data_IF_460865274718
#
_entry.id   IF_460865274718
#
_cell.length_a   1.000
_cell.length_b   1.000
_cell.length_c   1.000
_cell.angle_alpha   90.00
_cell.angle_beta   90.00
_cell.angle_gamma   90.00
#
_symmetry.space_group_name_H-M   'P 1'
#
loop_
_entity.id
_entity.type
_entity.pdbx_description
1 polymer ?
#
# COMPACT_ATOMS: atom_id res chain seq x y z
N UNK A 1 4.31 36.41 73.28
CA UNK A 1 5.46 36.00 74.21
C UNK A 1 5.57 34.12 73.66
N UNK A 2 6.54 34.14 73.03
CA UNK A 2 6.87 32.55 72.26
C UNK A 2 7.39 32.10 73.19
N UNK A 3 6.79 30.54 73.41
CA UNK A 3 7.89 29.59 72.90
C UNK A 3 7.42 28.67 73.20
N UNK A 4 7.61 27.10 71.99
CA UNK A 4 8.01 25.83 72.40
C UNK A 4 7.86 24.43 71.87
N UNK A 5 8.67 24.73 70.43
CA UNK A 5 9.09 23.17 70.08
C UNK A 5 8.22 21.78 70.29
N UNK A 6 8.20 21.34 69.19
CA UNK A 6 8.74 19.81 68.97
C UNK A 6 8.51 19.25 67.53
N UNK A 7 10.02 19.18 67.06
CA UNK A 7 10.65 18.02 66.32
C UNK A 7 9.83 17.05 65.52
N UNK A 8 11.07 17.31 64.24
CA UNK A 8 10.98 15.80 63.41
C UNK A 8 9.86 15.05 62.92
N UNK A 9 10.04 15.11 61.75
CA UNK A 9 9.49 14.21 60.71
C UNK A 9 9.32 14.52 59.20
N UNK A 10 10.46 13.96 59.00
CA UNK A 10 10.79 13.27 57.56
C UNK A 10 10.46 12.11 57.18
N UNK A 11 9.86 11.59 56.55
CA UNK A 11 9.66 11.69 55.11
C UNK A 11 8.38 11.19 54.19
N UNK A 12 8.63 11.58 52.77
CA UNK A 12 8.35 10.73 51.81
C UNK A 12 8.43 11.05 50.55
N UNK A 13 9.13 10.36 50.28
CA UNK A 13 9.24 10.50 48.39
C UNK A 13 8.01 10.68 47.88
N UNK A 14 7.58 11.51 46.80
CA UNK A 14 6.78 10.95 45.72
C UNK A 14 7.15 11.75 44.67
N UNK A 15 7.87 11.36 43.49
CA UNK A 15 8.46 10.81 42.35
C UNK A 15 7.20 12.08 41.52
N UNK A 16 7.14 13.05 41.27
CA UNK A 16 6.49 13.62 40.12
C UNK A 16 7.53 13.88 38.77
N UNK A 17 8.28 12.86 38.78
CA UNK A 17 8.63 12.28 37.03
C UNK A 17 7.40 12.61 36.13
N UNK A 18 7.03 13.50 35.62
CA UNK A 18 6.17 13.22 34.45
C UNK A 18 6.60 12.43 33.57
N UNK A 19 5.95 11.07 33.43
CA UNK A 19 6.53 10.39 32.41
C UNK A 19 5.98 10.83 31.45
N UNK A 20 7.22 11.32 30.21
CA UNK A 20 7.00 11.55 29.03
C UNK A 20 6.45 10.26 28.55
N UNK A 21 5.47 10.05 28.20
CA UNK A 21 4.14 9.01 27.68
C UNK A 21 4.69 9.25 25.72
N UNK A 22 6.43 8.48 25.82
CA UNK A 22 6.38 8.06 24.27
C UNK A 22 5.26 7.32 23.84
N UNK A 23 4.27 7.95 23.19
CA UNK A 23 3.69 7.41 22.39
C UNK A 23 4.08 6.10 21.51
N UNK A 24 4.40 4.73 21.95
CA UNK A 24 5.03 3.58 21.36
C UNK A 24 3.90 3.37 20.50
N UNK A 25 3.42 4.13 19.20
CA UNK A 25 2.02 3.48 18.54
C UNK A 25 2.36 4.36 17.32
N UNK A 26 3.01 4.42 16.78
CA UNK A 26 3.48 4.62 14.96
C UNK A 26 4.48 4.36 14.65
N UNK A 27 4.55 3.11 14.74
CA UNK A 27 5.18 2.21 13.50
C UNK A 27 4.58 3.17 12.26
N UNK A 28 5.62 4.19 11.83
CA UNK A 28 5.47 4.68 10.73
C UNK A 28 4.85 3.98 9.42
N UNK A 29 3.61 4.41 9.26
CA UNK A 29 2.41 3.92 8.23
C UNK A 29 3.40 3.73 6.84
N UNK A 30 3.96 5.17 6.72
CA UNK A 30 4.84 5.02 5.52
C UNK A 30 6.24 3.98 5.06
N UNK A 31 6.82 3.92 6.56
CA UNK A 31 7.86 2.69 6.44
C UNK A 31 7.21 1.35 6.05
N UNK A 32 5.76 1.21 6.24
CA UNK A 32 5.26 -0.13 6.22
C UNK A 32 5.28 -0.22 4.72
N UNK A 33 4.70 0.59 4.27
CA UNK A 33 3.89 0.59 2.77
C UNK A 33 4.96 0.53 1.95
N UNK A 34 5.99 1.69 2.23
CA UNK A 34 7.40 0.96 1.50
C UNK A 34 7.94 0.02 1.43
N UNK A 35 8.14 -0.71 2.25
CA UNK A 35 8.60 -2.25 2.46
C UNK A 35 7.41 -2.74 1.64
N UNK A 36 6.54 -3.06 1.82
CA UNK A 36 5.46 -3.71 1.49
C UNK A 36 5.34 -3.10 -0.15
N UNK A 37 5.80 -2.60 -1.24
CA UNK A 37 6.08 -2.29 -2.52
C UNK A 37 7.01 -2.29 -3.00
N UNK A 38 8.11 -2.23 -2.38
CA UNK A 38 9.87 -2.76 -2.58
C UNK A 38 9.77 -4.64 -2.52
N UNK A 39 9.42 -5.03 -1.29
CA UNK A 39 9.58 -6.58 -1.08
C UNK A 39 8.73 -6.92 -2.55
N UNK A 40 7.74 -6.61 -2.86
CA UNK A 40 7.18 -7.42 -3.90
C UNK A 40 7.30 -6.60 -5.37
N UNK A 41 7.28 -7.12 -6.79
CA UNK A 41 7.38 -7.13 -8.11
C UNK A 41 5.87 -5.91 -7.99
N UNK A 42 5.17 -6.45 -7.67
CA UNK A 42 3.73 -5.61 -8.05
C UNK A 42 2.59 -5.94 -7.23
N UNK A 43 2.08 -4.93 -6.58
CA UNK A 43 1.67 -4.80 -5.57
C UNK A 43 0.08 -4.04 -5.77
N UNK A 44 -0.79 -4.13 -5.32
CA UNK A 44 -2.39 -3.63 -5.96
C UNK A 44 -2.50 -3.27 -4.21
N UNK A 45 -3.06 -1.99 -3.90
CA UNK A 45 -3.88 -1.41 -3.22
C UNK A 45 -5.19 -1.27 -3.34
N UNK A 46 -6.29 -2.06 -2.86
CA UNK A 46 -7.48 -2.20 -3.54
C UNK A 46 -8.85 -2.16 -2.38
N UNK A 47 -9.78 -1.79 -2.51
CA UNK A 47 -11.33 -2.34 -1.71
C UNK A 47 -12.00 -3.69 -2.13
N UNK A 48 -11.28 -4.42 -0.75
CA UNK A 48 -11.98 -5.99 -0.95
C UNK A 48 -10.39 -6.61 -1.27
N UNK A 49 -10.80 -8.02 -1.69
CA UNK A 49 -9.77 -9.04 -2.00
C UNK A 49 -10.04 -9.12 -3.84
N UNK A 50 -8.87 -9.77 -4.03
CA UNK A 50 -9.06 -9.90 -5.94
C UNK A 50 -9.98 -10.89 -5.81
N UNK A 51 -10.37 -11.92 -5.21
CA UNK A 51 -11.38 -13.48 -5.25
C UNK A 51 -12.70 -12.51 -5.14
N UNK A 52 -12.89 -11.27 -4.20
CA UNK A 52 -14.19 -10.51 -3.52
C UNK A 52 -13.93 -9.02 -3.46
N UNK A 53 -13.43 -8.35 -4.61
CA UNK A 53 -13.88 -7.05 -4.86
C UNK A 53 -14.72 -6.84 -4.18
N UNK A 54 -14.45 -5.45 -3.50
CA UNK A 54 -15.85 -4.39 -3.03
C UNK A 54 -16.02 -3.34 -3.88
N UNK A 55 -15.55 -3.14 -4.91
CA UNK A 55 -15.49 -2.04 -5.53
C UNK A 55 -15.57 -1.85 -7.24
N UNK A 56 -16.20 -1.39 -8.07
CA UNK A 56 -16.49 -1.46 -9.16
C UNK A 56 -15.08 -1.60 -10.04
N UNK A 57 -14.15 -0.73 -9.42
CA UNK A 57 -13.10 -0.04 -10.17
C UNK A 57 -11.75 -0.77 -9.35
N UNK A 58 -11.70 -1.25 -7.93
CA UNK A 58 -10.57 -2.50 -8.22
C UNK A 58 -11.01 -3.93 -8.59
N UNK A 59 -12.42 -4.30 -8.77
CA UNK A 59 -12.47 -5.43 -9.80
C UNK A 59 -11.84 -4.76 -11.00
N UNK A 60 -12.18 -3.96 -11.82
CA UNK A 60 -11.47 -3.60 -13.36
C UNK A 60 -10.15 -3.73 -13.53
N UNK A 61 -9.20 -3.32 -12.40
CA UNK A 61 -7.85 -3.20 -11.94
C UNK A 61 -7.24 -4.79 -12.22
N UNK A 62 -8.38 -6.07 -10.99
CA UNK A 62 -8.32 -7.07 -10.39
C UNK A 62 -8.26 -7.68 -12.31
N UNK A 63 -9.48 -7.63 -13.20
CA UNK A 63 -9.61 -8.42 -14.51
C UNK A 63 -8.19 -7.90 -15.67
N UNK A 64 -8.21 -6.87 -15.35
CA UNK A 64 -6.38 -6.26 -15.95
C UNK A 64 -5.05 -7.16 -15.54
N UNK A 65 -5.17 -7.23 -14.65
CA UNK A 65 -4.35 -7.96 -13.70
C UNK A 65 -4.56 -9.69 -14.63
N UNK A 66 -5.80 -10.21 -14.40
CA UNK A 66 -5.55 -11.80 -14.46
C UNK A 66 -5.54 -11.32 -16.03
N UNK A 67 -6.27 -10.91 -16.93
CA UNK A 67 -5.94 -11.12 -18.46
C UNK A 67 -4.58 -10.63 -19.22
N UNK A 68 -3.43 -10.07 -18.17
CA UNK A 68 -2.40 -10.28 -18.28
C UNK A 68 -1.39 -11.32 -17.39
N UNK A 69 -1.84 -12.18 -17.29
CA UNK A 69 -1.53 -13.55 -15.94
C UNK A 69 -0.19 -12.34 -15.03
N UNK A 70 -0.50 -11.77 -14.47
CA UNK A 70 0.35 -10.84 -14.02
C UNK A 70 0.31 -11.51 -12.42
N UNK A 71 1.26 -11.89 -11.43
CA UNK A 71 1.58 -12.11 -10.13
C UNK A 71 1.43 -11.10 -9.79
N UNK A 72 0.56 -10.24 -8.69
CA UNK A 72 0.83 -9.27 -7.88
C UNK A 72 0.55 -9.76 -6.58
N UNK A 73 0.55 -8.75 -5.52
CA UNK A 73 0.09 -8.73 -3.97
C UNK A 73 -1.18 -8.15 -3.81
N UNK A 74 -2.01 -8.32 -3.48
CA UNK A 74 -3.18 -7.25 -2.75
C UNK A 74 -3.15 -7.01 -1.69
N UNK A 75 -3.68 -5.77 -1.10
CA UNK A 75 -3.90 -4.93 0.05
C UNK A 75 -5.09 -4.71 0.24
N UNK A 76 -6.15 -5.13 0.82
CA UNK A 76 -7.57 -4.55 1.15
C UNK A 76 -7.16 -3.46 2.11
N UNK A 77 -7.34 -2.13 1.47
CA UNK A 77 -7.50 -0.94 2.66
C UNK A 77 -8.54 -0.43 3.42
N UNK A 78 -9.90 -1.44 3.44
CA UNK A 78 -10.83 -1.81 3.64
C UNK A 78 -10.85 -2.28 5.34
N UNK A 79 -10.00 -3.03 5.54
CA UNK A 79 -9.56 -3.53 6.51
C UNK A 79 -8.52 -2.97 7.72
N UNK A 80 -7.83 -1.79 7.42
CA UNK A 80 -6.89 -0.97 8.38
C UNK A 80 -7.03 0.50 7.11
N UNK A 81 -7.55 1.46 8.16
CA UNK A 81 -7.90 2.62 8.02
C UNK A 81 -6.87 3.67 8.14
N UNK A 82 -5.63 3.19 8.77
CA UNK A 82 -4.18 3.81 8.48
C UNK A 82 -3.43 3.65 7.62
N UNK A 83 -3.87 2.44 7.02
CA UNK A 83 -2.99 2.05 5.57
C UNK A 83 -4.04 2.64 4.33
N UNK A 84 -5.32 2.73 4.37
CA UNK A 84 -6.07 3.15 3.76
C UNK A 84 -5.87 4.97 3.91
N UNK A 85 -5.48 5.66 4.42
CA UNK A 85 -5.38 7.15 4.43
C UNK A 85 -3.58 7.13 4.25
N UNK A 86 -2.32 6.69 4.64
CA UNK A 86 -1.26 6.33 4.79
C UNK A 86 -0.84 6.14 3.08
N UNK A 87 -1.63 5.46 2.33
CA UNK A 87 -1.69 5.29 1.14
C UNK A 87 -1.63 6.39 -0.20
N UNK A 88 -2.75 7.03 0.12
CA UNK A 88 -3.20 8.55 -0.39
C UNK A 88 -2.08 9.21 0.01
N UNK A 89 -1.26 9.33 1.36
CA UNK A 89 -0.22 10.45 1.59
C UNK A 89 0.67 9.88 0.77
N UNK A 90 1.41 8.80 1.10
CA UNK A 90 2.38 8.21 0.06
C UNK A 90 2.42 8.11 -1.34
N UNK A 91 1.39 8.02 -1.90
CA UNK A 91 1.28 8.28 -3.52
C UNK A 91 1.41 9.92 -3.74
N UNK A 92 0.91 10.69 -2.81
CA UNK A 92 -0.27 11.98 -3.13
C UNK A 92 -1.06 11.58 -4.33
N UNK A 93 -1.87 10.69 -4.19
CA UNK A 93 -2.60 10.25 -4.98
C UNK A 93 -3.93 10.15 -4.33
N UNK A 94 -5.56 10.51 -4.31
CA UNK A 94 -6.49 10.43 -3.35
C UNK A 94 -7.27 9.25 -4.14
N UNK A 95 -7.66 8.83 -4.76
CA UNK A 95 -8.10 7.70 -5.16
C UNK A 95 -7.30 6.20 -5.06
N UNK A 96 -8.53 5.03 -5.14
CA UNK A 96 -8.26 3.59 -4.71
C UNK A 96 -8.94 2.97 -6.00
N UNK A 97 -8.54 1.97 -6.71
CA UNK A 97 -7.42 1.47 -6.26
C UNK A 97 -6.05 1.95 -6.98
N UNK A 98 -4.67 1.65 -5.97
CA UNK A 98 -3.76 2.26 -6.71
C UNK A 98 -2.64 0.88 -6.70
N UNK A 99 -1.70 1.53 -8.22
CA UNK A 99 -1.10 0.08 -8.46
C UNK A 99 0.25 0.56 -8.43
N UNK A 100 1.08 0.02 -8.10
CA UNK A 100 2.90 -0.59 -7.73
C UNK A 100 3.33 -1.43 -8.79
N UNK A 101 4.36 -0.96 -9.49
CA UNK A 101 5.06 -2.01 -10.19
C UNK A 101 6.54 -1.49 -9.83
N UNK A 102 7.38 -2.32 -9.22
CA UNK A 102 8.55 -2.43 -8.71
C UNK A 102 8.99 -1.40 -7.68
N UNK A 103 8.49 -0.96 -6.72
CA UNK A 103 8.34 0.06 -5.98
C UNK A 103 8.01 1.31 -6.14
N UNK A 104 7.40 1.82 -7.89
CA UNK A 104 6.94 2.46 -8.61
C UNK A 104 5.47 2.88 -8.35
N UNK A 105 5.05 3.73 -8.16
CA UNK A 105 3.37 4.67 -8.20
C UNK A 105 3.67 4.65 -9.88
N UNK A 106 2.19 3.63 -10.53
CA UNK A 106 2.30 3.59 -11.79
C UNK A 106 1.00 4.60 -12.00
N UNK A 107 -0.27 4.17 -11.25
CA UNK A 107 -1.65 4.89 -10.91
C UNK A 107 -2.62 4.27 -10.38
N UNK A 108 -3.79 4.75 -10.58
CA UNK A 108 -5.11 4.68 -10.41
C UNK A 108 -5.88 3.28 -11.46
N UNK A 109 -7.40 3.09 -11.52
CA UNK A 109 -8.22 2.25 -12.27
C UNK A 109 -7.68 2.68 -13.57
N UNK A 110 -8.41 4.32 -13.26
CA UNK A 110 -8.30 4.92 -15.34
C UNK A 110 -6.76 4.79 -15.92
N UNK A 111 -5.93 5.17 -15.76
CA UNK A 111 -4.87 4.85 -15.74
C UNK A 111 -4.34 3.69 -16.42
N UNK A 112 -4.52 2.53 -15.62
CA UNK A 112 -3.98 1.18 -15.77
C UNK A 112 -5.35 0.66 -16.69
N UNK A 113 -6.32 1.39 -17.23
CA UNK A 113 -7.59 0.76 -18.38
C UNK A 113 -6.99 1.14 -19.64
N UNK A 114 -6.13 2.59 -19.64
CA UNK A 114 -5.66 2.94 -20.62
C UNK A 114 -4.12 2.63 -21.05
N UNK A 115 -3.62 1.98 -19.85
CA UNK A 115 -2.37 1.35 -20.52
C UNK A 115 -2.13 0.23 -20.85
N UNK A 116 -3.50 -0.56 -20.51
CA UNK A 116 -3.67 -2.25 -21.04
C UNK A 116 -4.10 -1.19 -22.58
N UNK A 117 -4.94 -0.40 -22.85
CA UNK A 117 -5.28 -0.41 -24.12
C UNK A 117 -4.46 0.32 -24.96
N UNK A 118 -3.63 0.87 -24.62
CA UNK A 118 -2.42 2.18 -25.30
C UNK A 118 -1.23 -0.01 -25.86
N UNK A 119 -1.21 -0.76 -24.82
CA UNK A 119 -0.39 -1.53 -24.66
C UNK A 119 0.92 -1.16 -24.11
N UNK A 120 1.16 0.04 -23.81
CA UNK A 120 2.19 0.85 -22.47
C UNK A 120 2.11 -0.54 -21.24
N UNK A 121 1.20 -0.60 -20.64
CA UNK A 121 1.39 -1.66 -19.47
C UNK A 121 2.10 -3.08 -19.90
N UNK A 122 2.24 -3.69 -21.17
CA UNK A 122 3.07 -4.52 -21.28
C UNK A 122 4.46 -4.18 -21.29
N UNK A 123 4.68 -3.08 -21.48
CA UNK A 123 6.46 -2.67 -22.01
C UNK A 123 6.57 -2.50 -20.37
N UNK A 124 5.65 -2.34 -19.65
CA UNK A 124 6.23 -2.09 -18.05
C UNK A 124 6.81 -3.36 -17.49
N UNK A 125 5.07 -4.18 -17.65
CA UNK A 125 5.50 -5.42 -17.03
C UNK A 125 7.07 -6.11 -17.80
N UNK A 126 7.05 -6.18 -18.64
CA UNK A 126 8.40 -7.00 -20.02
C UNK A 126 9.90 -6.45 -18.78
N UNK A 127 9.69 -4.52 -18.72
CA UNK A 127 11.14 -4.08 -17.74
C UNK A 127 11.37 -5.06 -16.32
N UNK A 128 9.99 -5.73 -15.44
CA UNK A 128 10.20 -6.64 -15.06
C UNK A 128 10.25 -7.80 -14.86
N UNK A 129 10.46 -8.14 -16.03
CA UNK A 129 10.79 -9.18 -16.16
C UNK A 129 9.69 -10.14 -15.96
N UNK A 130 8.34 -9.69 -16.02
CA UNK A 130 7.07 -10.16 -16.24
C UNK A 130 6.34 -10.14 -17.36
N UNK A 131 6.11 -11.82 -18.62
CA UNK A 131 5.41 -11.70 -19.65
C UNK A 131 4.07 -12.04 -19.42
N UNK A 132 3.48 -10.85 -19.78
CA UNK A 132 2.10 -10.63 -20.50
C UNK A 132 1.37 -11.84 -21.68
N UNK A 133 0.65 -12.60 -21.09
CA UNK A 133 -0.16 -13.47 -21.45
C UNK A 133 -0.79 -13.35 -22.69
N UNK A 134 -1.08 -11.67 -22.75
CA UNK A 134 -1.57 -11.47 -24.10
C UNK A 134 -0.70 -11.15 -25.50
N UNK A 135 0.98 -10.87 -25.18
CA UNK A 135 1.92 -10.91 -26.50
C UNK A 135 2.12 -12.04 -26.57
N UNK A 136 1.77 -13.16 -26.14
CA UNK A 136 2.03 -14.65 -26.67
C UNK A 136 0.78 -14.96 -27.46
N UNK A 137 -0.39 -14.78 -27.51
CA UNK A 137 -1.61 -14.65 -28.19
C UNK A 137 -1.49 -14.04 -29.16
N UNK A 138 -1.12 -12.57 -28.99
CA UNK A 138 -0.70 -11.68 -30.26
C UNK A 138 0.30 -12.58 -31.68
N UNK A 139 1.20 -12.82 -31.19
CA UNK A 139 2.30 -13.31 -31.55
C UNK A 139 1.85 -15.15 -32.44
N UNK A 140 1.24 -15.82 -32.07
CA UNK A 140 0.51 -17.04 -32.86
C UNK A 140 -0.18 -16.23 -33.82
N UNK A 141 -1.29 -15.07 -33.65
CA UNK A 141 -1.99 -14.55 -34.71
C UNK A 141 -1.38 -14.49 -35.88
N UNK A 142 0.08 -13.60 -35.94
CA UNK A 142 0.75 -13.09 -37.01
C UNK A 142 1.29 -14.27 -37.37
N UNK A 143 1.76 -15.38 -36.60
CA UNK A 143 2.35 -16.53 -37.27
C UNK A 143 1.36 -17.73 -38.61
N UNK A 144 0.25 -17.68 -37.90
CA UNK A 144 -1.19 -18.27 -38.39
C UNK A 144 -1.20 -17.42 -40.05
N UNK A 145 -0.42 -16.49 -40.05
CA UNK A 145 -0.94 -15.12 -41.33
C UNK A 145 -0.31 -15.52 -42.41
N UNK A 146 1.13 -16.14 -42.29
CA UNK A 146 2.17 -16.18 -43.16
C UNK A 146 2.71 -17.64 -43.69
#
# INVERSE_FOLDING_TARGET
MNTLIRKSFRPFLNSTIRASCRTFADVNINEKIDKIVKDNKVVVFMKGVPDAPRCGFSNAVVQIMRMHAVPYVSHDVLSDENLRQGIKEYSNWPTIPQVFINGEFVGGCDIMLQMHQSGELVEELKKVGIQSALLTAEQFKKEEKK
#
